data_IF_117727250369
#
_entry.id   IF_117727250369
#
_cell.length_a   1.000
_cell.length_b   1.000
_cell.length_c   1.000
_cell.angle_alpha   90.00
_cell.angle_beta   90.00
_cell.angle_gamma   90.00
#
_symmetry.space_group_name_H-M   'P 1'
#
loop_
_entity.id
_entity.type
_entity.pdbx_description
1 polymer ?
#
# COMPACT_ATOMS: atom_id res chain seq x y z
N UNK A 1 26.47 13.76 21.71
CA UNK A 1 25.02 14.33 22.12
C UNK A 1 24.22 13.34 21.24
N UNK A 2 24.74 12.36 20.23
CA UNK A 2 24.28 11.34 19.72
C UNK A 2 24.15 9.54 20.38
N UNK A 3 24.75 9.56 21.44
CA UNK A 3 24.63 8.58 22.25
C UNK A 3 23.53 7.95 23.36
N UNK A 4 22.47 9.19 23.52
CA UNK A 4 22.03 8.74 23.82
C UNK A 4 20.24 8.57 23.55
N UNK A 5 20.06 8.45 22.36
CA UNK A 5 18.93 8.12 21.74
C UNK A 5 18.41 6.63 21.63
N UNK A 6 19.55 5.83 21.91
CA UNK A 6 19.42 4.22 22.41
C UNK A 6 18.80 3.56 22.96
N UNK A 7 18.61 3.94 24.22
CA UNK A 7 17.69 3.16 25.08
C UNK A 7 16.58 3.68 25.93
N UNK A 8 15.50 3.78 24.53
CA UNK A 8 13.94 3.91 24.75
C UNK A 8 13.90 2.66 23.62
N UNK A 9 13.43 1.43 24.41
CA UNK A 9 12.81 0.37 23.90
C UNK A 9 11.64 0.45 23.65
N UNK A 10 10.76 1.81 23.45
CA UNK A 10 9.63 1.72 23.62
C UNK A 10 8.42 1.31 22.15
N UNK A 11 8.13 0.78 21.91
CA UNK A 11 7.33 -0.08 20.97
C UNK A 11 7.59 -0.43 20.08
N UNK A 12 8.10 -1.77 20.06
CA UNK A 12 7.87 -2.73 18.69
C UNK A 12 6.46 -3.53 18.82
N UNK A 13 5.61 -3.74 17.50
CA UNK A 13 4.63 -3.98 17.53
C UNK A 13 4.88 -5.18 17.32
N UNK A 14 3.75 -5.85 18.36
CA UNK A 14 3.24 -7.28 18.32
C UNK A 14 3.51 -8.73 17.70
N UNK A 15 3.61 -7.65 16.17
CA UNK A 15 3.54 -8.72 14.97
C UNK A 15 5.12 -8.91 14.46
N UNK A 16 6.11 -7.94 15.02
CA UNK A 16 7.33 -7.69 14.87
C UNK A 16 7.98 -8.63 15.87
N UNK A 17 7.47 -8.45 17.09
CA UNK A 17 7.76 -9.28 18.42
C UNK A 17 7.46 -10.93 17.97
N UNK A 18 6.54 -11.58 17.22
CA UNK A 18 6.26 -12.95 17.17
C UNK A 18 7.63 -12.98 15.75
N UNK A 19 8.33 -12.05 14.86
CA UNK A 19 9.23 -12.17 14.23
C UNK A 19 10.62 -12.55 14.86
N UNK A 20 10.64 -11.98 15.81
CA UNK A 20 11.86 -12.42 16.11
C UNK A 20 11.52 -13.36 17.58
N UNK A 21 10.68 -13.59 18.38
CA UNK A 21 10.68 -14.38 19.22
C UNK A 21 10.34 -16.28 18.57
N UNK A 22 10.39 -16.15 16.92
CA UNK A 22 10.43 -17.13 16.38
C UNK A 22 11.99 -17.46 16.29
N UNK A 23 13.05 -16.71 16.62
CA UNK A 23 14.59 -18.15 16.12
C UNK A 23 14.33 -19.14 15.74
N UNK A 24 14.50 -19.58 14.74
CA UNK A 24 14.46 -20.80 15.06
C UNK A 24 15.21 -21.66 15.73
N UNK A 25 14.80 -22.85 15.88
CA UNK A 25 16.15 -23.90 17.11
C UNK A 25 17.17 -23.97 16.17
N UNK A 26 18.50 -23.62 16.94
CA UNK A 26 19.92 -23.94 15.63
C UNK A 26 20.02 -24.99 14.40
N UNK A 27 19.56 -25.86 14.61
CA UNK A 27 19.27 -27.28 13.82
C UNK A 27 18.21 -26.89 12.78
N UNK A 28 17.27 -25.41 12.02
CA UNK A 28 17.01 -25.87 11.00
C UNK A 28 16.92 -24.48 10.34
N UNK A 29 18.35 -23.85 9.98
CA UNK A 29 18.43 -23.27 8.65
C UNK A 29 17.49 -23.53 7.44
N UNK A 30 16.91 -22.83 7.12
CA UNK A 30 16.44 -22.90 5.50
C UNK A 30 17.39 -23.14 5.14
N UNK A 31 17.39 -24.47 3.91
CA UNK A 31 18.17 -25.02 3.13
C UNK A 31 18.18 -23.30 1.74
N UNK A 32 19.13 -22.16 1.95
CA UNK A 32 19.37 -21.14 1.36
C UNK A 32 20.35 -21.90 -0.34
N UNK A 33 19.65 -23.27 -0.70
CA UNK A 33 20.40 -23.65 -1.38
C UNK A 33 19.18 -23.92 -2.63
N UNK A 34 18.09 -23.16 -2.34
CA UNK A 34 17.46 -23.30 -3.64
C UNK A 34 17.28 -22.08 -4.88
N UNK A 35 17.28 -22.65 -6.06
CA UNK A 35 17.76 -22.07 -7.12
C UNK A 35 17.37 -21.00 -7.43
N UNK A 36 16.33 -20.34 -6.68
CA UNK A 36 15.41 -18.76 -6.39
C UNK A 36 16.48 -18.23 -5.47
N UNK A 37 17.20 -18.57 -4.27
CA UNK A 37 17.98 -17.79 -3.68
C UNK A 37 19.20 -17.07 -4.31
N UNK A 38 19.39 -18.21 -5.02
CA UNK A 38 20.97 -18.18 -6.09
C UNK A 38 20.41 -16.57 -7.01
N UNK A 39 19.72 -17.11 -7.74
CA UNK A 39 19.49 -16.38 -8.70
C UNK A 39 18.95 -14.75 -8.20
N UNK A 40 18.15 -14.55 -7.26
CA UNK A 40 18.06 -13.16 -6.15
C UNK A 40 19.25 -12.89 -5.74
N UNK A 41 19.81 -13.32 -5.20
CA UNK A 41 21.29 -12.95 -4.96
C UNK A 41 22.39 -12.55 -5.87
N UNK A 42 22.07 -12.86 -7.01
CA UNK A 42 22.51 -12.69 -8.20
C UNK A 42 22.53 -11.03 -8.35
N UNK A 43 21.10 -10.85 -8.66
CA UNK A 43 20.47 -9.57 -8.66
C UNK A 43 20.73 -8.47 -8.10
N UNK A 44 20.50 -8.88 -6.47
CA UNK A 44 20.09 -8.07 -5.11
C UNK A 44 21.38 -8.37 -3.86
N UNK A 45 22.06 -7.86 -3.31
CA UNK A 45 22.75 -8.55 -2.06
C UNK A 45 21.37 -8.35 -0.96
N UNK A 46 21.06 -9.84 -0.78
CA UNK A 46 19.91 -10.03 -0.16
C UNK A 46 20.25 -10.92 1.49
N UNK A 47 20.17 -10.57 2.36
CA UNK A 47 21.02 -11.57 3.27
C UNK A 47 19.66 -12.12 3.67
N UNK A 48 19.93 -13.90 4.13
CA UNK A 48 18.47 -14.90 4.54
C UNK A 48 17.65 -14.69 5.43
N UNK A 49 17.87 -13.57 6.37
CA UNK A 49 17.09 -13.30 7.45
C UNK A 49 16.15 -12.19 6.70
N UNK A 50 16.47 -11.38 5.53
CA UNK A 50 15.86 -10.23 5.02
C UNK A 50 14.57 -10.86 3.94
N UNK A 51 15.06 -12.08 3.72
CA UNK A 51 14.19 -13.11 2.63
C UNK A 51 12.55 -12.54 2.47
N UNK A 52 11.96 -13.20 4.10
CA UNK A 52 10.76 -13.04 4.17
C UNK A 52 10.20 -11.91 4.69
N UNK A 53 10.88 -10.83 5.11
CA UNK A 53 10.33 -9.24 5.17
C UNK A 53 10.16 -8.88 3.54
N UNK A 54 11.18 -9.18 2.64
CA UNK A 54 11.05 -8.98 1.77
C UNK A 54 9.96 -9.39 0.32
N UNK A 55 10.18 -10.72 0.67
CA UNK A 55 9.04 -11.80 0.06
C UNK A 55 7.65 -10.87 0.48
N UNK A 56 7.38 -10.73 1.69
CA UNK A 56 5.87 -10.05 2.14
C UNK A 56 5.27 -8.34 1.57
N UNK A 57 6.60 -7.98 1.93
CA UNK A 57 6.60 -6.67 1.47
C UNK A 57 6.67 -6.21 -0.40
N UNK A 58 7.01 -7.44 -0.77
CA UNK A 58 6.88 -7.66 -2.50
C UNK A 58 5.78 -7.98 -3.07
N UNK A 59 5.10 -8.99 -2.21
CA UNK A 59 3.55 -9.35 -2.41
C UNK A 59 2.62 -8.38 -2.08
N UNK A 60 2.87 -7.67 -1.35
CA UNK A 60 1.94 -6.51 -0.77
C UNK A 60 1.69 -5.23 -1.36
N UNK A 61 2.84 -4.91 -2.22
CA UNK A 61 2.98 -3.90 -3.26
C UNK A 61 2.06 -4.37 -4.39
N UNK A 62 2.95 -5.31 -4.80
CA UNK A 62 2.39 -6.48 -6.43
C UNK A 62 0.84 -6.32 -5.60
N UNK A 63 0.18 -7.07 -5.00
CA UNK A 63 -1.40 -7.03 -4.56
C UNK A 63 -2.25 -5.90 -4.89
N UNK A 64 -1.60 -4.98 -3.84
CA UNK A 64 -2.38 -3.68 -3.58
C UNK A 64 -2.46 -2.72 -5.14
N UNK A 65 -1.41 -2.92 -6.30
CA UNK A 65 -1.23 -2.64 -7.41
C UNK A 65 -2.24 -3.10 -8.12
N UNK A 66 -1.67 -4.35 -8.39
CA UNK A 66 -2.75 -4.99 -8.93
C UNK A 66 -4.47 -5.12 -8.87
N UNK A 67 -4.63 -4.48 -7.61
CA UNK A 67 -6.21 -4.30 -7.17
C UNK A 67 -6.29 -3.02 -7.82
N UNK A 68 -5.31 -2.46 -7.49
CA UNK A 68 -5.76 -0.99 -8.14
C UNK A 68 -5.93 -0.87 -9.49
N UNK A 69 -5.22 -1.18 -10.37
CA UNK A 69 -5.36 -1.25 -11.87
C UNK A 69 -6.07 -1.99 -12.03
N UNK A 70 -6.61 -3.03 -11.60
CA UNK A 70 -8.26 -3.89 -12.19
C UNK A 70 -9.36 -2.51 -11.95
N UNK A 71 -9.41 -1.73 -11.16
CA UNK A 71 -10.31 -1.10 -10.64
C UNK A 71 -10.13 0.06 -11.51
N UNK A 72 -8.98 0.65 -11.95
CA UNK A 72 -8.68 2.09 -12.31
C UNK A 72 -9.31 2.03 -13.99
N UNK A 73 -9.80 1.04 -15.01
CA UNK A 73 -10.66 1.18 -15.90
C UNK A 73 -11.71 1.33 -15.27
N UNK A 74 -12.90 0.97 -14.81
CA UNK A 74 -14.06 1.19 -14.13
C UNK A 74 -14.07 2.42 -13.82
N UNK A 75 -12.95 2.94 -13.14
CA UNK A 75 -12.72 4.59 -12.57
C UNK A 75 -12.60 5.58 -13.93
N UNK A 76 -11.71 5.13 -14.90
CA UNK A 76 -11.60 5.78 -16.04
C UNK A 76 -12.83 5.67 -16.81
N UNK A 77 -13.91 5.01 -17.34
CA UNK A 77 -14.95 5.02 -17.86
C UNK A 77 -15.77 5.86 -17.17
N UNK A 78 -16.23 5.75 -15.74
CA UNK A 78 -17.05 6.07 -15.34
C UNK A 78 -17.07 7.88 -14.70
N UNK A 79 -15.63 8.23 -15.04
CA UNK A 79 -15.14 9.80 -15.14
C UNK A 79 -15.61 10.14 -16.89
N UNK A 80 -15.70 8.96 -17.53
CA UNK A 80 -16.06 9.96 -19.06
C UNK A 80 -17.31 9.73 -19.23
N UNK A 81 -18.06 9.06 -18.53
CA UNK A 81 -19.74 8.66 -19.05
C UNK A 81 -20.60 9.97 -18.82
N UNK A 82 -19.72 11.07 -18.21
CA UNK A 82 -20.78 12.44 -17.57
C UNK A 82 -20.12 13.83 -18.81
N UNK A 83 -19.76 13.13 -19.75
CA UNK A 83 -18.89 13.82 -20.74
C UNK A 83 -17.42 14.00 -20.76
N UNK A 84 -16.33 14.40 -21.96
CA UNK A 84 -14.75 14.26 -21.41
C UNK A 84 -14.56 15.64 -20.99
N UNK A 85 -15.38 17.05 -21.29
CA UNK A 85 -15.76 18.30 -21.33
C UNK A 85 -15.55 18.36 -19.83
N UNK A 86 -15.71 17.06 -18.67
CA UNK A 86 -16.04 17.59 -17.21
C UNK A 86 -14.59 16.98 -16.81
N UNK A 87 -13.93 16.38 -17.42
CA UNK A 87 -12.71 15.85 -16.87
C UNK A 87 -11.49 16.73 -16.08
N UNK A 88 -11.56 17.98 -16.60
CA UNK A 88 -10.99 18.75 -15.44
C UNK A 88 -11.14 18.99 -14.46
N UNK A 89 -12.48 19.21 -14.37
CA UNK A 89 -13.33 19.16 -13.20
C UNK A 89 -13.27 18.60 -11.89
N UNK A 90 -12.82 16.89 -12.61
CA UNK A 90 -12.80 15.70 -11.85
C UNK A 90 -11.31 15.69 -11.44
N UNK A 91 -10.22 15.91 -12.04
CA UNK A 91 -8.95 16.13 -11.87
C UNK A 91 -8.53 17.47 -11.16
N UNK A 92 -9.37 18.56 -10.72
CA UNK A 92 -9.18 19.58 -10.06
C UNK A 92 -10.18 19.22 -8.62
N UNK A 93 -11.18 18.28 -8.96
CA UNK A 93 -11.54 17.79 -7.92
C UNK A 93 -10.88 16.78 -6.72
N UNK A 94 -9.84 16.17 -7.67
CA UNK A 94 -9.19 14.71 -7.45
C UNK A 94 -8.02 16.25 -6.68
N UNK A 95 -7.52 16.96 -6.46
CA UNK A 95 -6.50 17.70 -5.87
C UNK A 95 -6.97 18.18 -4.90
N UNK A 96 -7.81 18.94 -5.06
CA UNK A 96 -9.13 19.36 -3.62
C UNK A 96 -9.30 18.64 -2.60
N UNK A 97 -9.57 17.38 -3.13
CA UNK A 97 -10.31 15.79 -2.44
C UNK A 97 -8.72 15.71 -1.65
N UNK A 98 -7.19 15.64 -2.21
CA UNK A 98 -6.23 15.54 -1.59
C UNK A 98 -5.88 16.46 -0.50
N UNK A 99 -5.77 17.52 -0.81
CA UNK A 99 -5.53 18.62 0.40
C UNK A 99 -6.66 18.69 1.64
N UNK A 100 -7.45 18.01 1.22
CA UNK A 100 -8.99 18.42 2.01
C UNK A 100 -8.45 16.97 3.11
N UNK A 101 -8.19 16.09 2.59
CA UNK A 101 -8.12 14.15 3.05
C UNK A 101 -6.78 14.24 3.93
N UNK A 102 -5.85 15.43 3.28
CA UNK A 102 -4.11 14.52 3.45
C UNK A 102 -3.75 15.26 5.13
N UNK A 103 -4.28 16.76 5.96
CA UNK A 103 -4.39 16.98 6.88
C UNK A 103 -5.13 15.66 7.91
N UNK A 104 -6.70 15.52 7.75
CA UNK A 104 -7.19 14.13 9.14
C UNK A 104 -6.40 12.90 8.62
N UNK A 105 -5.76 12.79 8.12
CA UNK A 105 -4.95 11.53 7.86
C UNK A 105 -3.44 11.81 8.28
N UNK A 106 -2.83 12.53 7.98
CA UNK A 106 -1.56 12.62 8.66
C UNK A 106 -1.73 13.37 10.45
N UNK A 107 -2.65 13.30 10.69
CA UNK A 107 -3.26 13.42 12.08
C UNK A 107 -3.55 11.95 12.54
N UNK A 108 -4.36 10.98 12.19
CA UNK A 108 -4.69 9.78 12.09
C UNK A 108 -3.28 9.15 12.30
N UNK A 109 -3.16 9.09 11.47
CA UNK A 109 -1.25 8.77 11.23
C UNK A 109 -0.55 8.42 12.39
N UNK A 110 -0.48 9.75 13.22
CA UNK A 110 0.38 10.41 14.04
C UNK A 110 -0.21 9.43 15.42
N UNK A 111 -1.66 9.31 16.06
CA UNK A 111 -2.82 8.88 16.55
C UNK A 111 -2.32 7.75 17.11
N UNK A 112 -2.42 6.72 15.62
CA UNK A 112 -2.77 5.30 16.10
C UNK A 112 -1.40 4.66 15.95
N UNK A 113 -1.32 3.22 16.29
CA UNK A 113 -0.63 2.32 16.51
C UNK A 113 -0.79 1.90 14.56
N UNK A 114 0.25 1.77 13.96
CA UNK A 114 0.55 1.43 12.93
C UNK A 114 -0.46 0.07 12.57
N UNK A 115 -0.37 -0.70 12.84
CA UNK A 115 -0.82 -1.84 12.88
C UNK A 115 -2.56 -2.12 13.07
N UNK A 116 -2.92 -1.02 13.92
CA UNK A 116 -4.81 -0.55 13.94
C UNK A 116 -4.79 0.50 12.77
N UNK A 117 -3.76 1.20 12.10
CA UNK A 117 -4.43 2.17 11.20
C UNK A 117 -4.44 1.41 9.82
N UNK A 118 -3.43 0.48 9.27
CA UNK A 118 -3.30 -0.40 8.61
C UNK A 118 -4.86 -1.15 8.34
N UNK A 119 -4.93 -1.54 9.48
CA UNK A 119 -6.23 -2.80 9.67
C UNK A 119 -7.46 -1.98 10.04
N UNK A 120 -7.80 -0.75 10.04
CA UNK A 120 -9.18 0.50 9.55
C UNK A 120 -8.85 0.81 8.16
N UNK A 121 -7.85 1.58 7.75
CA UNK A 121 -7.85 1.82 6.67
C UNK A 121 -8.20 0.90 5.48
N UNK A 122 -7.69 -0.57 5.53
CA UNK A 122 -8.39 -1.44 4.54
C UNK A 122 -9.78 -1.64 4.80
N UNK A 123 -10.54 -1.83 6.18
CA UNK A 123 -11.83 -2.28 6.67
C UNK A 123 -12.57 -1.16 6.12
N UNK A 124 -12.31 0.53 6.16
CA UNK A 124 -12.40 1.49 5.14
C UNK A 124 -12.66 1.51 4.15
N UNK A 125 -11.87 1.04 3.07
CA UNK A 125 -12.26 0.81 1.77
C UNK A 125 -12.55 -0.29 1.42
N UNK A 126 -12.78 -1.46 2.26
CA UNK A 126 -13.77 -2.16 1.57
C UNK A 126 -15.30 -1.83 1.46
N UNK A 127 -15.44 -1.30 2.74
CA UNK A 127 -16.81 -0.68 3.10
C UNK A 127 -17.27 0.51 2.08
N UNK A 128 -16.11 0.85 1.52
CA UNK A 128 -16.70 2.10 0.28
C UNK A 128 -16.99 1.34 -0.56
N UNK A 129 -16.07 0.96 -1.07
CA UNK A 129 -16.03 -0.36 -1.95
C UNK A 129 -17.30 -0.91 -2.26
N UNK A 130 -17.86 -1.94 -0.84
CA UNK A 130 -19.30 -2.69 -0.81
C UNK A 130 -20.20 -1.22 -0.96
N UNK A 131 -20.35 -0.22 -0.64
CA UNK A 131 -20.96 1.06 -0.99
C UNK A 131 -21.27 1.86 -1.93
N UNK A 132 -20.50 1.55 -2.96
CA UNK A 132 -20.06 2.29 -4.54
C UNK A 132 -20.51 1.38 -5.18
N UNK A 133 -20.34 0.10 -4.68
CA UNK A 133 -21.29 -1.53 -5.83
C UNK A 133 -22.65 -1.62 -5.53
N UNK A 134 -23.39 -0.72 -4.29
CA UNK A 134 -24.84 -0.86 -4.29
C UNK A 134 -25.53 0.32 -4.57
N UNK A 135 -24.90 1.82 -4.53
CA UNK A 135 -24.94 2.43 -4.77
C UNK A 135 -25.30 2.52 -6.49
N UNK A 136 -24.43 1.99 -7.18
CA UNK A 136 -24.29 1.75 -8.19
C UNK A 136 -25.42 1.20 -9.28
N UNK A 137 -25.38 0.00 -8.26
CA UNK A 137 -26.77 -0.75 -8.85
C UNK A 137 -28.45 -0.59 -8.66
N UNK A 138 -28.36 0.63 -7.18
CA UNK A 138 -29.40 1.18 -7.28
C UNK A 138 -30.36 2.37 -7.80
N UNK A 139 -29.05 2.99 -8.20
CA UNK A 139 -29.15 4.49 -8.57
C UNK A 139 -29.85 4.37 -10.70
N UNK A 140 -30.06 5.97 -10.53
CA UNK A 140 -30.81 6.27 -11.76
C UNK A 140 -29.69 6.13 -12.75
N UNK A 141 -29.91 6.60 -13.55
CA UNK A 141 -28.99 6.38 -14.64
C UNK A 141 -28.41 7.80 -14.86
N UNK A 142 -28.98 9.31 -14.23
CA UNK A 142 -28.50 10.41 -13.78
C UNK A 142 -27.89 10.15 -12.73
N UNK A 143 -28.02 9.98 -11.80
CA UNK A 143 -27.89 9.42 -10.69
C UNK A 143 -26.10 8.80 -10.48
N UNK A 144 -26.26 7.74 -11.43
CA UNK A 144 -25.22 7.16 -11.89
C UNK A 144 -23.95 8.00 -12.49
N UNK A 145 -24.03 9.06 -13.00
CA UNK A 145 -23.09 9.95 -13.61
C UNK A 145 -22.18 10.89 -12.95
N UNK A 146 -23.16 11.14 -11.25
CA UNK A 146 -22.77 11.58 -10.07
C UNK A 146 -21.78 10.68 -9.10
N UNK A 147 -22.51 9.09 -8.72
CA UNK A 147 -21.82 8.54 -8.21
C UNK A 147 -20.43 8.43 -8.88
N UNK A 148 -20.70 7.90 -10.64
CA UNK A 148 -19.34 7.91 -10.87
C UNK A 148 -18.28 8.83 -10.69
N UNK A 149 -18.36 10.05 -10.85
CA UNK A 149 -17.70 11.52 -10.43
C UNK A 149 -17.35 11.69 -9.24
N UNK A 150 -18.22 11.13 -8.63
CA UNK A 150 -17.78 10.82 -6.43
C UNK A 150 -16.47 9.42 -6.77
N UNK A 151 -16.97 8.82 -7.27
CA UNK A 151 -16.47 7.50 -7.23
C UNK A 151 -14.95 7.63 -7.99
N UNK A 152 -14.32 8.55 -9.08
CA UNK A 152 -13.43 8.93 -9.83
C UNK A 152 -12.60 9.22 -8.62
N UNK A 153 -13.14 10.27 -8.04
CA UNK A 153 -12.56 11.76 -7.21
C UNK A 153 -11.70 10.33 -5.86
N UNK A 154 -13.08 9.38 -5.09
CA UNK A 154 -12.71 8.84 -4.11
C UNK A 154 -11.21 7.97 -4.28
N UNK A 155 -11.62 6.65 -5.70
CA UNK A 155 -10.26 5.96 -6.27
C UNK A 155 -9.20 6.40 -6.13
N UNK A 156 -9.02 8.23 -6.72
CA UNK A 156 -8.22 8.51 -7.10
C UNK A 156 -6.83 9.27 -5.36
N UNK A 157 -7.84 9.85 -4.53
CA UNK A 157 -7.29 9.91 -3.82
C UNK A 157 -6.89 8.86 -2.86
N UNK A 158 -7.77 7.82 -2.56
CA UNK A 158 -7.72 6.66 -1.93
C UNK A 158 -6.10 6.07 -2.78
N UNK A 159 -6.33 5.77 -4.05
CA UNK A 159 -4.41 4.65 -4.24
C UNK A 159 -3.74 6.27 -3.53
N UNK A 160 -3.44 7.25 -3.90
CA UNK A 160 -2.53 7.93 -2.79
C UNK A 160 -2.29 7.46 -1.84
N UNK A 161 -3.12 7.17 -1.11
CA UNK A 161 -3.36 7.01 0.53
C UNK A 161 -2.42 5.80 1.01
N UNK A 162 -2.70 4.68 -0.41
CA UNK A 162 -2.31 3.31 0.62
C UNK A 162 -1.23 2.83 0.11
N UNK A 163 -0.76 3.81 -1.57
CA UNK A 163 0.90 3.86 -1.83
C UNK A 163 1.68 4.26 -0.52
N UNK A 164 1.39 5.69 -0.05
CA UNK A 164 1.99 6.42 0.80
C UNK A 164 2.10 5.17 1.82
N UNK A 165 1.06 5.06 2.55
CA UNK A 165 1.07 3.69 3.76
C UNK A 165 2.09 2.96 3.61
N UNK A 166 1.99 2.17 2.64
CA UNK A 166 2.75 0.99 2.21
C UNK A 166 4.02 1.85 2.07
N UNK A 167 4.55 2.63 1.70
CA UNK A 167 6.40 3.22 1.66
C UNK A 167 6.20 3.70 3.23
N UNK A 168 5.54 4.56 3.57
CA UNK A 168 5.65 4.50 5.35
C UNK A 168 5.99 3.70 6.20
N UNK A 169 5.43 2.24 5.75
CA UNK A 169 5.49 0.55 6.87
C UNK A 169 6.81 -0.18 5.83
N UNK A 170 7.48 0.26 5.21
CA UNK A 170 8.75 -0.10 4.12
C UNK A 170 10.17 0.49 5.17
N UNK A 171 9.75 1.82 5.55
CA UNK A 171 10.63 2.36 5.96
C UNK A 171 10.75 2.47 7.51
N UNK A 172 9.71 1.95 8.06
CA UNK A 172 10.20 1.20 9.52
C UNK A 172 10.37 -0.41 9.45
N UNK A 173 10.03 -0.91 8.49
CA UNK A 173 10.53 -2.38 8.15
C UNK A 173 12.11 -2.69 8.23
N UNK A 174 12.38 -1.67 7.08
CA UNK A 174 13.85 -1.69 6.60
C UNK A 174 14.41 -0.72 7.60
N UNK A 175 15.70 -0.64 7.25
CA UNK A 175 16.78 -0.21 8.15
C UNK A 175 17.04 1.19 6.60
N UNK A 176 18.21 2.01 6.89
CA UNK A 176 18.26 3.01 5.88
C UNK A 176 18.95 2.47 4.87
N UNK A 177 20.21 1.28 4.99
CA UNK A 177 21.15 0.54 4.29
C UNK A 177 20.39 -0.20 3.69
N UNK A 178 19.36 -1.06 4.11
CA UNK A 178 18.83 -2.25 3.43
C UNK A 178 17.63 -1.48 2.52
N UNK A 179 17.15 -0.38 3.06
CA UNK A 179 16.19 0.35 2.21
C UNK A 179 17.01 0.48 0.43
N UNK A 180 18.40 1.32 0.54
CA UNK A 180 19.26 1.53 -0.14
C UNK A 180 19.08 0.21 -1.41
N UNK A 181 19.49 -0.77 -0.89
CA UNK A 181 19.32 -2.03 -1.82
C UNK A 181 18.44 -2.83 -1.65
N UNK A 182 17.29 -2.88 -1.37
CA UNK A 182 16.11 -3.72 -1.37
C UNK A 182 14.73 -2.86 -2.13
N UNK A 183 14.87 -1.21 -1.69
CA UNK A 183 13.64 -0.94 -2.41
C UNK A 183 13.58 -0.66 -3.95
N UNK A 184 14.86 -1.10 -4.90
CA UNK A 184 14.47 -1.26 -6.01
C UNK A 184 13.73 -2.52 -6.99
N UNK A 185 13.86 -3.35 -5.65
CA UNK A 185 13.10 -5.14 -6.30
C UNK A 185 11.74 -4.50 -5.77
N UNK A 186 11.57 -4.24 -4.44
CA UNK A 186 10.16 -4.20 -4.01
C UNK A 186 9.25 -2.96 -5.01
N UNK A 187 9.61 -2.41 -5.95
CA UNK A 187 9.52 -1.52 -6.65
C UNK A 187 9.04 -2.00 -7.76
N UNK A 188 10.00 -2.97 -8.58
CA UNK A 188 10.21 -4.10 -9.02
C UNK A 188 8.49 -4.88 -9.28
N UNK A 189 8.38 -5.00 -7.84
CA UNK A 189 7.05 -5.63 -7.46
C UNK A 189 5.82 -4.94 -7.96
N UNK A 190 6.05 -3.56 -7.92
CA UNK A 190 4.87 -2.73 -7.96
C UNK A 190 4.74 -2.78 -9.53
N UNK A 191 5.76 -2.41 -10.31
CA UNK A 191 5.39 -2.71 -12.09
C UNK A 191 5.04 -4.13 -12.12
N UNK A 192 5.22 -4.88 -11.96
CA UNK A 192 4.98 -6.45 -12.23
C UNK A 192 2.73 -6.27 -12.07
N UNK A 193 2.84 -5.62 -10.77
CA UNK A 193 1.35 -5.87 -10.21
C UNK A 193 0.94 -4.47 -11.43
N UNK A 194 1.28 -3.27 -11.62
CA UNK A 194 0.49 -2.70 -13.24
C UNK A 194 0.55 -3.52 -13.79
N UNK A 195 1.53 -4.31 -14.75
CA UNK A 195 1.25 -4.78 -16.18
C UNK A 195 -0.08 -6.50 -16.01
N UNK A 196 0.23 -6.75 -14.66
CA UNK A 196 -0.73 -7.60 -14.50
C UNK A 196 -2.20 -7.63 -14.16
N UNK A 197 -2.18 -6.18 -13.88
CA UNK A 197 -4.12 -5.50 -13.32
C UNK A 197 -4.63 -5.22 -14.73
#
# INVERSE_FOLDING_TARGET
MAAACQERGLFQPGWVRGMELSSPPVGSRPSADGAGYRLLRRVIDVRPNELRALAWSWLYIFSVLSSYYIIRPIRDEMGVAGGVENLPWLFTGTLVGMMVVNPPFAALVRKLPRARFISLAYRFFMANLLLFCLLLKAATPEQNIWVGRIFFIWTSVFNLFVVSVFWALMVDVFNSEQGKRLFGFIAAGATLGRILG
#
